data_IF_522965384715
#
_entry.id   IF_522965384715
#
_cell.length_a   1.000
_cell.length_b   1.000
_cell.length_c   1.000
_cell.angle_alpha   90.00
_cell.angle_beta   90.00
_cell.angle_gamma   90.00
#
_symmetry.space_group_name_H-M   'P 1'
#
loop_
_entity.id
_entity.type
_entity.pdbx_description
1 polymer ?
#
# COMPACT_ATOMS: atom_id res chain seq x y z
N UNK A 1 -8.41 3.54 3.44
CA UNK A 1 -8.03 3.08 4.67
C UNK A 1 -6.49 3.41 5.20
N UNK A 2 -5.72 3.62 5.54
CA UNK A 2 -4.38 3.69 6.00
C UNK A 2 -3.68 2.84 7.13
N UNK A 3 -2.92 1.83 6.60
CA UNK A 3 -2.24 1.12 7.78
C UNK A 3 -0.68 1.00 7.61
N UNK A 4 -0.24 0.72 8.34
CA UNK A 4 1.41 0.00 8.52
C UNK A 4 1.43 -1.62 8.47
N UNK A 5 2.29 -2.03 8.02
CA UNK A 5 2.79 -3.54 8.09
C UNK A 5 4.10 -3.57 8.39
N UNK A 6 4.08 -4.59 8.95
CA UNK A 6 5.98 -5.31 9.28
C UNK A 6 5.79 -6.73 9.07
N UNK A 7 6.65 -7.57 9.40
CA UNK A 7 6.52 -9.34 9.59
C UNK A 7 5.16 -9.71 10.27
N UNK A 8 4.94 -8.73 11.63
CA UNK A 8 4.40 -9.42 12.47
C UNK A 8 3.00 -9.48 12.10
N UNK A 9 2.06 -8.01 11.44
CA UNK A 9 1.04 -8.43 10.79
C UNK A 9 0.99 -6.85 10.20
N UNK A 10 -0.27 -6.62 10.33
CA UNK A 10 -1.09 -5.19 9.79
C UNK A 10 -2.25 -4.25 10.67
N UNK A 11 -0.86 -2.80 10.87
CA UNK A 11 -2.00 -2.26 12.02
C UNK A 11 -2.45 -0.96 11.34
N UNK A 12 -3.69 -1.13 11.66
CA UNK A 12 -4.64 -0.12 11.04
C UNK A 12 -4.77 1.39 11.76
N UNK A 13 -4.09 2.15 11.00
CA UNK A 13 -4.43 3.38 11.97
C UNK A 13 -5.44 4.03 11.43
N UNK A 14 -6.60 3.65 9.78
CA UNK A 14 -7.55 4.85 9.79
C UNK A 14 -7.94 3.94 9.09
N UNK A 15 -9.71 3.73 9.42
CA UNK A 15 -10.47 3.17 8.16
C UNK A 15 -11.79 3.71 8.32
N UNK A 16 -12.22 3.70 7.45
CA UNK A 16 -13.79 4.70 7.40
C UNK A 16 -15.19 3.86 7.82
N UNK A 17 -15.73 4.22 8.22
CA UNK A 17 -16.73 3.19 9.45
C UNK A 17 -17.50 2.53 8.46
N UNK A 18 -18.01 2.45 7.31
CA UNK A 18 -18.66 2.03 6.03
C UNK A 18 -17.73 0.93 5.72
N UNK A 19 -16.77 0.47 6.41
CA UNK A 19 -15.40 -0.48 5.21
C UNK A 19 -15.24 -1.48 6.55
N UNK A 20 -15.31 -0.80 7.66
CA UNK A 20 -14.64 -1.29 8.71
C UNK A 20 -14.84 -2.67 9.38
N UNK A 21 -16.07 -3.80 9.16
CA UNK A 21 -16.25 -4.57 8.85
C UNK A 21 -15.52 -5.45 7.85
N UNK A 22 -15.74 -4.98 6.71
CA UNK A 22 -14.95 -5.63 5.69
C UNK A 22 -13.80 -5.90 6.03
N UNK A 23 -13.04 -4.54 6.43
CA UNK A 23 -11.06 -5.12 6.48
C UNK A 23 -11.05 -5.57 7.64
N UNK A 24 -11.78 -5.53 8.90
CA UNK A 24 -11.54 -6.43 9.84
C UNK A 24 -11.83 -8.27 9.44
N UNK A 25 -11.84 -8.23 8.11
CA UNK A 25 -12.59 -9.91 7.97
C UNK A 25 -11.02 -10.21 6.65
N UNK A 26 -10.58 -9.02 5.82
CA UNK A 26 -9.33 -9.44 4.94
C UNK A 26 -8.18 -8.43 5.05
N UNK A 27 -8.02 -8.14 6.02
CA UNK A 27 -6.50 -7.26 6.67
C UNK A 27 -5.38 -8.58 6.26
N UNK A 28 -5.63 -9.88 7.14
CA UNK A 28 -4.32 -10.59 7.05
C UNK A 28 -4.09 -11.07 5.31
N UNK A 29 -5.15 -11.07 5.06
CA UNK A 29 -4.94 -11.64 3.53
C UNK A 29 -4.37 -10.58 2.65
N UNK A 30 -4.89 -9.36 2.92
CA UNK A 30 -4.36 -8.11 2.41
C UNK A 30 -2.74 -8.37 2.50
N UNK A 31 -2.54 -8.62 4.06
CA UNK A 31 -0.76 -8.36 4.41
C UNK A 31 -0.26 -9.52 4.25
N UNK A 32 -0.61 -10.87 3.96
CA UNK A 32 0.10 -11.98 2.95
C UNK A 32 0.81 -11.21 1.69
N UNK A 33 -0.41 -10.96 1.15
CA UNK A 33 -0.01 -10.60 -0.99
C UNK A 33 0.67 -9.25 -0.32
N UNK A 34 0.67 -8.26 -0.14
CA UNK A 34 1.83 -7.27 0.46
C UNK A 34 3.03 -7.87 0.46
N UNK A 35 3.20 -8.72 1.24
CA UNK A 35 4.15 -9.39 1.79
C UNK A 35 4.90 -10.21 0.84
N UNK A 36 4.05 -10.93 -0.03
CA UNK A 36 4.59 -11.58 -1.42
C UNK A 36 5.42 -10.60 -2.44
N UNK A 37 4.28 -9.68 -2.59
CA UNK A 37 4.72 -8.32 -3.50
C UNK A 37 5.98 -7.57 -3.24
N UNK A 38 6.32 -7.54 -1.91
CA UNK A 38 7.37 -7.15 -1.78
C UNK A 38 8.75 -7.90 -1.72
N UNK A 39 8.37 -9.32 -2.04
CA UNK A 39 9.27 -10.10 -2.53
C UNK A 39 9.75 -9.90 -4.09
N UNK A 40 8.65 -9.67 -5.03
CA UNK A 40 8.85 -9.13 -6.57
C UNK A 40 10.00 -7.60 -6.76
N UNK A 41 10.10 -7.15 -5.66
CA UNK A 41 10.46 -5.44 -5.70
C UNK A 41 12.28 -5.75 -6.66
N UNK A 42 12.98 -6.77 -6.11
CA UNK A 42 13.92 -6.46 -6.40
C UNK A 42 14.37 -7.06 -8.22
N UNK A 43 13.53 -7.87 -8.35
CA UNK A 43 13.50 -8.28 -9.38
C UNK A 43 12.81 -6.99 -10.58
N UNK A 44 12.17 -6.43 -10.18
CA UNK A 44 11.58 -5.86 -10.83
C UNK A 44 12.30 -3.90 -10.81
N UNK A 45 13.22 -3.76 -9.87
CA UNK A 45 14.04 -2.84 -10.21
C UNK A 45 15.10 -3.15 -10.94
N UNK A 46 15.52 -4.41 -11.35
CA UNK A 46 16.65 -5.18 -12.29
C UNK A 46 15.83 -4.72 -13.06
N UNK A 47 14.88 -4.97 -13.81
CA UNK A 47 14.49 -5.35 -14.92
C UNK A 47 13.95 -3.79 -16.05
N UNK A 48 13.50 -2.45 -15.33
CA UNK A 48 13.61 -1.74 -15.47
C UNK A 48 14.73 -0.76 -15.21
N UNK A 49 15.53 -1.22 -14.60
CA UNK A 49 16.59 -0.20 -14.38
C UNK A 49 16.50 1.47 -14.27
N UNK A 50 15.34 1.53 -13.02
CA UNK A 50 14.77 3.47 -13.24
C UNK A 50 15.31 3.62 -12.02
N UNK A 51 16.28 2.81 -10.90
CA UNK A 51 16.30 3.01 -9.39
C UNK A 51 15.52 1.84 -8.64
N UNK A 52 15.13 2.69 -7.46
CA UNK A 52 14.48 1.91 -6.01
C UNK A 52 13.07 1.95 -6.46
N UNK A 53 12.51 1.07 -6.52
CA UNK A 53 10.68 0.89 -6.60
C UNK A 53 10.28 1.57 -5.08
N UNK A 54 9.86 2.49 -5.41
CA UNK A 54 9.27 3.41 -4.26
C UNK A 54 7.67 2.72 -3.99
N UNK A 55 6.80 2.87 -4.53
CA UNK A 55 5.82 2.32 -4.96
C UNK A 55 4.81 1.36 -5.84
N UNK A 56 3.74 0.77 -5.64
CA UNK A 56 2.81 -0.02 -6.79
C UNK A 56 1.42 1.04 -6.15
N UNK A 57 1.11 0.96 -7.38
CA UNK A 57 -0.72 1.60 -7.23
C UNK A 57 -1.65 0.43 -8.15
N UNK A 58 -2.61 -0.06 -7.32
CA UNK A 58 -3.64 -0.93 -7.98
C UNK A 58 -4.77 -0.32 -8.29
N UNK A 59 -5.83 -0.32 -8.96
CA UNK A 59 -6.77 0.63 -9.08
C UNK A 59 -7.96 -0.67 -9.47
N UNK A 60 -9.00 -0.97 -8.42
CA UNK A 60 -9.89 -1.44 -9.13
C UNK A 60 -11.18 -0.67 -8.89
N UNK A 61 -12.24 -1.20 -9.36
CA UNK A 61 -14.03 -0.39 -9.73
C UNK A 61 -14.54 0.56 -8.65
N UNK A 62 -13.88 0.52 -7.18
CA UNK A 62 -14.14 1.04 -6.05
C UNK A 62 -13.04 1.54 -5.41
N UNK A 63 -11.73 0.96 -5.51
CA UNK A 63 -10.91 1.39 -4.82
C UNK A 63 -9.27 1.76 -5.63
N UNK A 64 -9.18 2.78 -5.19
CA UNK A 64 -7.46 2.75 -5.83
C UNK A 64 -6.19 2.78 -4.22
N UNK A 65 -5.53 1.03 -4.66
CA UNK A 65 -4.95 0.82 -3.25
C UNK A 65 -3.29 1.63 -3.89
N UNK A 66 -2.60 1.39 -2.76
CA UNK A 66 -1.53 2.49 -2.88
C UNK A 66 -0.52 1.50 -1.73
N UNK A 67 0.88 1.26 -2.43
CA UNK A 67 1.46 0.45 -1.65
C UNK A 67 2.65 0.81 -1.58
N UNK A 68 3.23 1.36 -0.42
CA UNK A 68 4.87 2.21 -0.59
C UNK A 68 5.52 1.11 0.11
N UNK A 69 6.79 0.90 0.30
CA UNK A 69 7.77 0.66 0.64
C UNK A 69 8.68 1.01 1.31
N UNK A 70 9.42 0.77 2.51
CA UNK A 70 10.39 1.35 2.98
C UNK A 70 11.47 0.24 3.32
N UNK A 71 11.30 -0.82 3.54
CA UNK A 71 12.49 -1.79 3.90
C UNK A 71 11.66 -3.53 3.54
N UNK A 72 12.81 -4.51 3.72
CA UNK A 72 12.65 -5.49 3.68
C UNK A 72 10.88 -6.08 4.79
N UNK A 73 9.59 -5.90 3.46
CA UNK A 73 8.37 -6.36 4.72
C UNK A 73 7.66 -5.29 5.86
N UNK A 74 8.65 -3.85 5.50
CA UNK A 74 7.52 -2.94 6.25
C UNK A 74 7.69 -1.92 5.25
N UNK A 75 6.02 -1.25 5.24
CA UNK A 75 5.74 -0.20 4.43
C UNK A 75 4.40 0.12 5.31
N UNK A 76 3.97 1.17 4.08
CA UNK A 76 2.50 1.65 3.96
C UNK A 76 1.30 1.36 2.78
N UNK A 77 0.11 1.24 3.44
CA UNK A 77 -0.77 0.54 3.04
C UNK A 77 -1.37 1.59 3.15
N UNK A 78 -1.78 2.31 1.55
CA UNK A 78 -3.07 3.39 2.02
C UNK A 78 -4.29 3.00 0.65
N UNK A 79 -5.71 3.22 1.18
CA UNK A 79 -6.64 3.06 0.13
C UNK A 79 -7.61 4.24 0.08
N UNK A 80 -7.97 4.58 -1.14
CA UNK A 80 -9.27 5.74 -1.46
C UNK A 80 -9.51 5.16 -2.40
N UNK A 81 -11.01 6.06 -2.55
CA UNK A 81 -12.22 5.78 -3.48
C UNK A 81 -11.47 5.88 -4.49
N UNK A 82 -12.08 5.09 -5.49
CA UNK A 82 -11.52 5.34 -7.12
C UNK A 82 -11.45 6.44 -7.89
N UNK A 83 -12.95 7.04 -7.25
CA UNK A 83 -13.41 8.12 -7.74
C UNK A 83 -12.53 9.93 -7.14
N UNK A 84 -11.39 9.21 -6.54
CA UNK A 84 -11.23 10.43 -5.62
C UNK A 84 -9.75 11.15 -6.56
N UNK A 85 -10.09 12.65 -6.78
CA UNK A 85 -9.53 13.58 -7.76
C UNK A 85 -8.17 13.84 -6.74
N UNK A 86 -7.15 13.07 -6.75
CA UNK A 86 -5.75 13.40 -6.15
C UNK A 86 -4.59 13.68 -7.05
N UNK A 87 -3.92 14.76 -6.82
CA UNK A 87 -2.60 14.78 -7.28
C UNK A 87 -1.46 13.53 -6.96
N UNK A 88 -1.70 12.39 -7.75
CA UNK A 88 -0.57 11.81 -7.61
C UNK A 88 0.75 12.12 -7.42
N UNK A 89 1.73 12.88 -7.89
CA UNK A 89 2.68 13.33 -7.46
C UNK A 89 2.80 13.37 -6.08
N UNK A 90 1.97 14.23 -5.56
CA UNK A 90 2.14 15.13 -4.43
C UNK A 90 1.33 14.35 -3.41
N UNK A 91 0.59 13.31 -3.53
CA UNK A 91 0.45 12.02 -2.79
C UNK A 91 1.14 11.33 -2.34
N UNK A 92 1.96 10.80 -3.51
CA UNK A 92 3.05 9.66 -3.31
C UNK A 92 4.06 10.77 -2.56
N UNK A 93 4.72 11.84 -2.56
CA UNK A 93 5.60 12.67 -1.79
C UNK A 93 5.08 12.36 -0.16
N UNK A 94 3.75 12.69 -0.21
CA UNK A 94 3.66 12.82 1.67
C UNK A 94 3.40 11.99 1.75
N UNK A 95 3.02 10.77 1.40
CA UNK A 95 2.80 9.14 1.91
C UNK A 95 3.93 9.00 2.18
N UNK A 96 5.17 8.81 1.47
CA UNK A 96 6.62 8.33 1.62
C UNK A 96 7.04 9.56 2.72
N UNK A 97 6.49 10.79 2.85
CA UNK A 97 7.46 11.65 4.03
C UNK A 97 6.47 10.97 5.20
N UNK A 98 5.61 10.41 5.18
CA UNK A 98 4.84 10.09 6.64
C UNK A 98 5.02 8.70 6.74
N UNK A 99 6.18 7.64 6.16
CA UNK A 99 6.98 6.68 6.68
C UNK A 99 7.76 7.18 7.51
#
# INVERSE_FOLDING_TARGET
MIAEYDDAGYDVQYVRDDVEAKMQTVAEEIHDELVIQGMGREYLEELFQAGDLHCSVHRFDEVTAFHFIEEQFTGLFVSIDSDADIPLATFTDTCRDAL
#
